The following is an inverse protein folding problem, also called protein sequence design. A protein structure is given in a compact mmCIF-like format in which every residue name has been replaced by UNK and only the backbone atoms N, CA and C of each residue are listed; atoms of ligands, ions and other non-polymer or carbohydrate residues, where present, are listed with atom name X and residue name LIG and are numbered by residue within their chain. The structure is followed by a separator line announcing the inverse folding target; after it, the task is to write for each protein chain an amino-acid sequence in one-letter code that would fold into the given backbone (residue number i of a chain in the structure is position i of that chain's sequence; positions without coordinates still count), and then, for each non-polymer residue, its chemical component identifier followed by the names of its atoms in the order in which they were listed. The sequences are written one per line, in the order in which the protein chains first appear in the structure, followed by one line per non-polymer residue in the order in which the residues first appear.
data_IF_789627863969
#
_entry.id   IF_789627863969
#
_cell.length_a   1.000
_cell.length_b   1.000
_cell.length_c   1.000
_cell.angle_alpha   90.00
_cell.angle_beta   90.00
_cell.angle_gamma   90.00
#
_symmetry.space_group_name_H-M   'P 1'
#
loop_
_entity.id
_entity.type
_entity.pdbx_description
1 polymer ?
#
# COMPACT_ATOMS: atom_id res chain seq x y z
N UNK A 1 -21.59 9.44 -13.50
CA UNK A 1 -20.52 9.71 -12.31
C UNK A 1 -19.22 9.13 -12.96
N UNK A 2 -18.49 9.96 -12.51
CA UNK A 2 -16.47 9.55 -12.75
C UNK A 2 -16.59 8.29 -12.34
N UNK A 3 -16.33 7.01 -12.81
CA UNK A 3 -15.89 6.04 -12.50
C UNK A 3 -14.60 5.36 -11.87
N UNK A 4 -13.81 6.01 -10.65
CA UNK A 4 -12.32 5.97 -10.29
C UNK A 4 -12.47 4.26 -10.52
N UNK A 5 -11.10 4.17 -10.71
CA UNK A 5 -11.05 2.97 -10.87
C UNK A 5 -9.61 2.06 -9.54
N UNK A 6 -8.97 3.21 -9.08
CA UNK A 6 -7.98 3.40 -7.78
C UNK A 6 -8.17 4.20 -6.96
N UNK A 7 -7.84 3.75 -5.97
CA UNK A 7 -7.47 3.63 -4.29
C UNK A 7 -6.07 3.78 -3.94
N UNK A 8 -5.90 4.89 -3.41
CA UNK A 8 -4.47 5.23 -2.78
C UNK A 8 -4.57 5.08 -1.25
N UNK A 9 -3.52 4.28 -1.01
CA UNK A 9 -3.76 4.47 0.83
C UNK A 9 -2.78 5.37 1.36
N UNK A 10 -2.82 6.61 2.41
CA UNK A 10 -1.66 7.22 2.52
C UNK A 10 -1.87 6.80 4.37
N UNK A 11 -0.14 5.90 4.01
CA UNK A 11 -0.32 5.53 5.82
C UNK A 11 1.24 6.29 6.30
N UNK A 12 1.15 7.28 5.14
CA UNK A 12 2.95 8.67 5.41
C UNK A 12 1.90 9.62 6.11
N UNK A 13 2.76 10.53 7.18
CA UNK A 13 3.03 11.77 7.75
C UNK A 13 2.46 12.87 6.41
N UNK A 14 1.72 13.51 5.99
CA UNK A 14 1.98 14.39 5.28
C UNK A 14 1.89 15.79 5.58
N UNK A 15 2.24 17.10 4.95
CA UNK A 15 2.15 18.57 5.77
C UNK A 15 0.22 18.55 5.43
N UNK A 16 -0.16 19.68 5.81
CA UNK A 16 -1.74 20.10 5.36
C UNK A 16 -1.71 20.33 4.14
N UNK A 17 -2.64 20.11 3.68
CA UNK A 17 -2.63 20.29 1.77
C UNK A 17 -1.95 19.63 0.89
N UNK A 18 -1.26 18.71 1.71
CA UNK A 18 0.12 18.05 0.27
C UNK A 18 -0.90 17.38 -0.42
N UNK A 19 -2.09 16.69 -0.26
CA UNK A 19 -2.91 15.41 -0.83
C UNK A 19 -3.65 16.74 -2.34
N UNK A 20 -3.38 18.03 -2.16
CA UNK A 20 -4.10 19.26 -2.79
C UNK A 20 -3.78 18.49 -4.25
N UNK A 21 -2.36 18.16 -4.81
CA UNK A 21 -1.42 18.15 -5.59
C UNK A 21 -2.57 17.04 -6.77
N UNK A 22 -3.05 16.37 -5.33
CA UNK A 22 -4.00 14.61 -6.56
C UNK A 22 -5.38 15.39 -6.73
N UNK A 23 -5.87 16.68 -6.67
CA UNK A 23 -7.33 17.25 -7.25
C UNK A 23 -7.73 17.78 -5.76
N UNK A 24 -9.10 18.37 -6.09
CA UNK A 24 -9.84 18.80 -5.34
C UNK A 24 -11.37 17.70 -4.77
N UNK A 25 -11.37 17.56 -3.68
CA UNK A 25 -12.57 16.83 -3.17
C UNK A 25 -13.76 16.99 -3.40
N UNK A 26 -14.38 15.85 -3.66
CA UNK A 26 -15.42 16.57 -4.76
C UNK A 26 -16.50 15.64 -4.00
N UNK A 27 -16.37 14.61 -3.11
CA UNK A 27 -16.92 13.71 -2.62
C UNK A 27 -16.35 12.84 -1.38
N UNK A 28 -16.99 12.72 0.18
CA UNK A 28 -16.73 12.29 0.97
C UNK A 28 -17.33 10.82 1.18
N UNK A 29 -16.99 9.61 1.32
CA UNK A 29 -17.46 8.43 1.78
C UNK A 29 -17.00 7.47 3.27
N UNK A 30 -17.79 7.17 4.24
CA UNK A 30 -17.47 6.54 4.94
C UNK A 30 -18.21 4.94 4.25
N UNK A 31 -17.71 3.49 4.21
CA UNK A 31 -18.12 2.22 4.15
C UNK A 31 -18.49 1.85 4.59
N UNK A 32 -19.81 1.61 4.94
CA UNK A 32 -19.84 0.35 6.21
C UNK A 32 -19.76 -1.31 5.40
N UNK A 33 -19.12 -1.98 5.96
CA UNK A 33 -18.45 -3.73 5.56
C UNK A 33 -18.43 -4.21 6.31
N UNK A 34 -18.66 -5.69 6.50
CA UNK A 34 -19.03 -6.92 7.69
C UNK A 34 -18.04 -6.53 8.42
N UNK A 35 -17.04 -6.14 8.31
CA UNK A 35 -15.58 -6.48 8.61
C UNK A 35 -15.36 -5.07 9.63
N UNK A 36 -16.58 -4.33 9.67
CA UNK A 36 -16.58 -2.40 9.95
C UNK A 36 -16.57 -1.72 9.74
N UNK A 37 -16.53 -0.44 9.62
CA UNK A 37 -16.31 0.98 8.67
C UNK A 37 -14.97 1.64 8.38
N UNK A 38 -15.83 1.38 7.09
CA UNK A 38 -14.14 2.08 6.48
C UNK A 38 -13.50 3.44 5.62
N UNK A 39 -13.20 4.11 6.16
CA UNK A 39 -13.26 5.64 5.60
C UNK A 39 -12.62 6.29 6.75
N UNK A 40 -13.00 7.87 6.49
CA UNK A 40 -13.33 8.38 5.03
C UNK A 40 -12.62 8.40 3.92
N UNK A 41 -13.26 8.09 3.12
CA UNK A 41 -12.71 8.12 1.79
C UNK A 41 -12.92 9.39 0.58
N UNK A 42 -11.89 10.15 0.73
CA UNK A 42 -12.26 11.35 -0.37
C UNK A 42 -12.06 10.68 -2.03
N UNK A 43 -13.00 11.03 -2.39
CA UNK A 43 -13.14 11.38 -4.39
C UNK A 43 -12.33 12.00 -4.57
N UNK A 44 -11.26 12.22 -5.38
CA UNK A 44 -10.55 13.64 -5.78
C UNK A 44 -10.30 13.54 -7.03
N UNK A 45 -10.42 14.86 -7.94
CA UNK A 45 -10.87 15.08 -9.14
C UNK A 45 -9.33 16.19 -9.62
N UNK A 46 -8.94 15.81 -10.07
CA UNK A 46 -7.70 16.99 -10.56
C UNK A 46 -7.88 17.11 -12.09
N UNK A 47 -7.21 17.88 -12.59
CA UNK A 47 -7.26 18.33 -13.85
C UNK A 47 -6.30 17.57 -14.94
N UNK A 48 -6.73 16.93 -15.36
CA UNK A 48 -6.22 16.15 -16.95
C UNK A 48 -5.75 14.70 -16.14
N UNK A 49 -6.42 14.52 -15.11
CA UNK A 49 -6.39 13.02 -14.37
C UNK A 49 -7.69 12.25 -13.98
N UNK A 50 -7.96 11.10 -13.89
CA UNK A 50 -9.15 10.76 -13.80
C UNK A 50 -9.66 10.46 -12.55
N UNK A 51 -10.83 10.30 -11.94
CA UNK A 51 -10.91 10.74 -10.37
C UNK A 51 -10.81 9.26 -9.79
N UNK A 52 -9.79 9.50 -8.51
CA UNK A 52 -8.95 8.46 -7.75
C UNK A 52 -10.02 8.69 -6.47
N UNK A 53 -10.21 7.46 -5.73
CA UNK A 53 -10.42 7.82 -4.35
C UNK A 53 -8.73 7.93 -3.36
N UNK A 54 -9.44 8.57 -2.34
CA UNK A 54 -8.27 8.19 -1.69
C UNK A 54 -8.12 8.37 0.23
N UNK A 55 -7.62 7.58 0.65
CA UNK A 55 -8.20 7.15 2.12
C UNK A 55 -6.84 7.35 2.85
N UNK A 56 -7.02 8.24 3.86
CA UNK A 56 -5.77 8.08 4.94
C UNK A 56 -5.57 6.92 5.79
N UNK A 57 -4.57 6.00 5.74
CA UNK A 57 -4.90 5.22 7.18
C UNK A 57 -5.13 5.84 8.35
N UNK A 58 -6.47 5.45 9.30
CA UNK A 58 -7.05 5.95 10.32
C UNK A 58 -6.53 4.62 11.42
N UNK A 59 -5.38 4.79 11.68
CA UNK A 59 -5.38 4.43 13.42
C UNK A 59 -4.03 3.09 12.83
N UNK A 60 -4.09 2.68 14.08
CA UNK A 60 -2.99 1.21 13.94
C UNK A 60 -3.41 0.33 13.71
N UNK A 61 -2.74 -0.59 12.18
CA UNK A 61 -3.32 -1.73 11.92
C UNK A 61 -3.79 -2.68 12.76
N UNK A 62 -3.62 -3.17 14.38
CA UNK A 62 -4.40 -3.98 15.39
C UNK A 62 -5.70 -3.32 15.86
N UNK A 63 -6.15 -2.20 15.02
CA UNK A 63 -7.67 -1.87 15.61
C UNK A 63 -8.45 -1.31 14.80
N UNK A 64 -7.83 -1.91 13.50
CA UNK A 64 -8.83 -2.45 11.77
C UNK A 64 -8.85 -3.52 11.73
N UNK A 65 -9.71 -3.98 11.25
CA UNK A 65 -10.08 -5.27 10.47
C UNK A 65 -9.74 -4.85 9.03
N UNK A 66 -8.36 -5.38 8.62
CA UNK A 66 -7.79 -5.14 7.09
C UNK A 66 -9.10 -5.75 6.12
N UNK A 67 -9.36 -6.40 5.97
CA UNK A 67 -11.19 -7.21 5.31
C UNK A 67 -11.44 -5.80 4.93
N UNK A 68 -12.05 -5.05 5.89
CA UNK A 68 -12.79 -3.77 5.82
C UNK A 68 -12.37 -2.89 4.22
N UNK A 69 -10.98 -2.78 4.64
CA UNK A 69 -10.62 -1.45 3.32
C UNK A 69 -10.51 -2.14 2.13
N UNK A 70 -9.81 -3.83 2.14
CA UNK A 70 -10.15 -4.24 0.46
C UNK A 70 -11.50 -4.41 0.48
N UNK A 71 -12.40 -4.91 1.61
CA UNK A 71 -13.98 -5.19 1.12
C UNK A 71 -14.67 -3.31 0.57
N UNK A 72 -14.05 -2.63 1.00
CA UNK A 72 -14.92 -1.74 0.46
C UNK A 72 -14.40 -1.21 -0.70
N UNK A 73 -12.96 -1.60 -1.00
CA UNK A 73 -12.26 -1.43 -2.66
C UNK A 73 -13.70 -1.93 -3.26
N UNK A 74 -13.85 -3.06 -2.95
CA UNK A 74 -14.53 -4.32 -4.03
C UNK A 74 -16.22 -3.39 -4.40
N UNK A 75 -16.73 -3.38 -3.01
CA UNK A 75 -18.02 -2.60 -3.11
C UNK A 75 -18.15 -1.34 -4.25
N UNK A 76 -16.51 -0.46 -4.24
CA UNK A 76 -17.03 0.80 -4.95
C UNK A 76 -16.12 0.32 -6.42
N UNK A 77 -16.50 -0.85 -6.94
CA UNK A 77 -15.92 -1.81 -7.52
C UNK A 77 -14.59 -0.76 -8.27
N UNK A 78 -13.78 -1.09 -7.29
CA UNK A 78 -12.79 -0.46 -7.76
C UNK A 78 -10.94 -1.61 -8.22
N UNK A 79 -10.59 -1.40 -9.17
CA UNK A 79 -9.53 -2.69 -9.75
C UNK A 79 -8.23 -2.47 -9.38
N UNK A 80 -7.75 -1.42 -8.59
CA UNK A 80 -6.60 -0.96 -8.57
C UNK A 80 -6.35 -0.39 -7.00
N UNK A 81 -5.23 -0.57 -6.03
CA UNK A 81 -4.94 -0.24 -4.55
C UNK A 81 -3.10 -0.02 -4.74
N UNK A 82 -3.50 1.25 -4.77
CA UNK A 82 -1.68 1.73 -3.92
C UNK A 82 -2.19 2.39 -2.91
N UNK A 83 -1.02 1.26 -1.46
CA UNK A 83 -0.92 1.69 -0.30
C UNK A 83 0.56 2.19 -0.45
N UNK A 84 0.56 3.76 -0.05
CA UNK A 84 2.13 4.36 0.53
C UNK A 84 2.45 4.37 2.05
N UNK A 85 3.12 3.80 2.17
CA UNK A 85 3.32 3.49 3.81
C UNK A 85 4.42 4.45 4.01
N UNK A 86 4.87 4.17 5.37
CA UNK A 86 6.50 4.81 6.02
C UNK A 86 6.88 2.94 6.72
N UNK A 87 8.19 3.14 5.85
CA UNK A 87 8.91 1.77 6.47
C UNK A 87 10.36 2.04 7.06
N UNK A 88 10.56 1.37 8.16
CA UNK A 88 12.13 0.87 8.77
C UNK A 88 13.28 -0.05 7.87
N UNK A 89 14.19 0.72 6.90
CA UNK A 89 15.10 -0.22 6.66
C UNK A 89 15.75 -0.93 7.22
N UNK A 90 15.96 -2.10 7.18
CA UNK A 90 16.56 -3.21 7.43
C UNK A 90 17.59 -3.52 6.37
N UNK A 91 17.52 -3.49 5.06
CA UNK A 91 18.84 -3.05 4.34
C UNK A 91 19.52 -2.16 4.47
N UNK A 92 20.93 -2.21 4.63
CA UNK A 92 22.48 -0.65 5.01
C UNK A 92 21.96 0.23 4.12
N UNK A 93 21.52 -0.50 2.69
CA UNK A 93 21.65 -0.06 1.47
C UNK A 93 20.90 1.76 1.39
N UNK A 94 19.57 1.10 1.97
CA UNK A 94 18.71 1.90 1.85
C UNK A 94 18.41 2.99 2.75
N UNK A 95 18.46 4.53 2.63
CA UNK A 95 18.38 5.57 3.39
C UNK A 95 17.50 6.31 3.63
N UNK A 96 17.16 7.24 4.36
CA UNK A 96 15.89 7.64 5.16
C UNK A 96 15.42 8.73 3.97
N UNK A 97 14.20 9.03 3.75
CA UNK A 97 13.40 9.69 2.89
C UNK A 97 13.68 8.67 1.40
N UNK A 98 14.36 7.86 1.23
CA UNK A 98 14.57 6.95 -0.13
C UNK A 98 12.90 6.45 -0.16
N UNK A 99 12.49 6.51 -1.18
CA UNK A 99 10.75 6.23 -1.61
C UNK A 99 11.29 4.18 -2.46
N UNK A 100 10.74 3.26 -2.00
CA UNK A 100 10.71 1.85 -2.53
C UNK A 100 9.41 1.79 -2.63
N UNK A 101 9.80 0.34 -3.88
CA UNK A 101 8.78 -0.20 -3.86
C UNK A 101 8.99 -2.21 -3.96
N UNK A 102 7.40 -2.29 -3.24
CA UNK A 102 7.31 -3.45 -3.12
C UNK A 102 7.08 -4.57 -4.50
N UNK A 103 8.16 -5.93 -4.41
CA UNK A 103 7.89 -6.40 -5.23
C UNK A 103 7.14 -8.02 -4.57
N UNK A 104 7.98 -7.80 -3.49
CA UNK A 104 7.20 -9.29 -2.47
C UNK A 104 7.65 -9.12 -1.25
N UNK A 105 6.37 -10.27 -0.14
CA UNK A 105 6.51 -9.99 0.91
C UNK A 105 6.67 -10.92 1.46
N UNK A 106 7.20 -10.68 3.06
CA UNK A 106 7.35 -11.71 3.99
C UNK A 106 5.68 -11.31 5.05
N UNK A 107 4.80 -11.97 5.31
CA UNK A 107 3.68 -12.03 6.39
C UNK A 107 4.25 -12.89 8.04
N UNK A 108 4.48 -10.85 8.70
CA UNK A 108 4.85 -11.56 10.46
C UNK A 108 3.97 -11.09 11.23
N UNK A 109 2.55 -10.80 10.06
CA UNK A 109 2.09 -10.65 11.61
C UNK A 109 0.96 -11.63 12.05
N UNK A 110 0.55 -11.35 13.36
CA UNK A 110 -0.10 -12.53 14.01
C UNK A 110 -1.30 -12.40 14.81
N UNK A 111 -2.09 -10.93 14.45
CA UNK A 111 -3.50 -10.66 14.98
C UNK A 111 -4.00 -10.38 13.99
N UNK A 112 -3.53 -10.15 12.78
CA UNK A 112 -4.81 -9.63 11.67
C UNK A 112 -5.17 -10.52 10.99
N UNK A 113 -6.52 -10.69 10.57
CA UNK A 113 -7.35 -11.80 9.82
C UNK A 113 -6.66 -11.48 7.90
N UNK A 114 -5.54 -12.80 7.52
CA UNK A 114 -4.77 -12.34 6.35
C UNK A 114 -5.65 -13.30 5.49
N UNK A 115 -6.95 -13.50 5.53
CA UNK A 115 -7.98 -13.80 4.51
C UNK A 115 -9.24 -13.72 4.73
N UNK A 116 -10.43 -13.55 3.58
CA UNK A 116 -11.50 -13.58 3.61
C UNK A 116 -12.78 -15.17 4.21
N UNK A 117 -11.72 -16.25 3.67
CA UNK A 117 -12.21 -17.57 3.48
C UNK A 117 -12.56 -17.89 4.65
N UNK A 118 -12.37 -17.50 6.11
CA UNK A 118 -12.91 -17.84 7.39
C UNK A 118 -13.90 -17.35 7.59
N UNK A 119 -14.74 -16.65 7.23
CA UNK A 119 -15.60 -16.16 6.52
C UNK A 119 -16.96 -16.53 6.33
N UNK A 120 -18.50 -17.09 7.18
CA UNK A 120 -19.22 -17.20 6.36
C UNK A 120 -20.03 -16.19 5.40
N UNK A 121 -19.63 -15.34 5.62
CA UNK A 121 -20.16 -13.61 4.83
C UNK A 121 -19.72 -13.82 3.21
N UNK A 122 -18.27 -14.31 3.06
CA UNK A 122 -18.13 -14.36 1.99
C UNK A 122 -18.80 -15.11 0.47
N UNK A 123 -19.66 -14.24 -0.18
CA UNK A 123 -20.41 -14.52 -1.45
C UNK A 123 -19.70 -14.19 -3.13
N UNK A 124 -18.81 -13.15 -2.60
CA UNK A 124 -18.23 -11.88 -3.67
C UNK A 124 -16.90 -13.15 -4.24
N UNK A 125 -16.43 -14.36 -4.04
CA UNK A 125 -15.54 -14.33 -4.61
C UNK A 125 -15.91 -16.66 -4.48
N UNK A 126 -15.85 -16.88 -5.81
CA UNK A 126 -15.13 -18.23 -5.57
C UNK A 126 -13.71 -18.58 -5.69
N UNK A 127 -13.87 -19.82 -4.41
CA UNK A 127 -12.56 -20.13 -4.40
C UNK A 127 -11.80 -20.51 -4.81
N UNK A 128 -11.82 -21.40 -6.24
CA UNK A 128 -11.14 -21.50 -7.22
C UNK A 128 -10.49 -20.44 -8.04
N UNK A 129 -11.01 -19.15 -8.24
CA UNK A 129 -10.65 -18.31 -8.42
C UNK A 129 -9.65 -17.27 -7.51
N UNK A 130 -10.06 -17.44 -6.05
CA UNK A 130 -9.05 -16.77 -5.55
C UNK A 130 -7.84 -17.68 -5.39
N UNK A 131 -8.02 -18.80 -5.41
CA UNK A 131 -6.61 -19.73 -5.37
C UNK A 131 -5.29 -19.71 -6.67
N UNK A 132 -6.50 -19.72 -7.54
CA UNK A 132 -5.66 -19.00 -8.82
C UNK A 132 -4.83 -17.45 -8.72
N UNK A 133 -5.67 -16.64 -8.31
CA UNK A 133 -4.87 -15.18 -8.07
C UNK A 133 -4.22 -15.40 -6.81
N UNK A 134 -3.72 -15.95 -6.02
CA UNK A 134 -2.93 -15.98 -4.95
C UNK A 134 -1.52 -16.59 -5.82
N UNK A 135 -1.64 -17.63 -7.18
CA UNK A 135 -0.50 -18.10 -7.51
C UNK A 135 0.57 -16.83 -8.92
N UNK A 136 -0.05 -15.81 -8.69
CA UNK A 136 0.22 -14.77 -9.38
C UNK A 136 1.30 -13.73 -8.55
N UNK A 137 2.12 -13.03 -9.05
CA UNK A 137 2.87 -12.14 -7.91
C UNK A 137 2.02 -11.43 -7.16
N UNK A 138 3.17 -11.51 -6.42
CA UNK A 138 1.75 -10.72 -4.78
C UNK A 138 1.38 -9.02 -5.28
N UNK A 139 2.69 -8.33 -6.26
CA UNK A 139 2.24 -7.04 -6.40
C UNK A 139 2.28 -6.72 -8.06
N UNK A 140 1.63 -5.97 -8.61
CA UNK A 140 0.74 -6.04 -9.80
C UNK A 140 2.23 -5.32 -10.49
N UNK A 141 2.95 -6.19 -11.38
CA UNK A 141 3.96 -5.85 -12.60
C UNK A 141 3.49 -4.44 -13.10
N UNK A 142 2.60 -4.40 -13.76
CA UNK A 142 2.36 -3.35 -14.51
C UNK A 142 1.98 -2.06 -13.82
N UNK A 143 1.34 -2.28 -12.31
CA UNK A 143 1.71 -0.95 -11.59
C UNK A 143 2.94 -0.86 -11.08
N UNK A 144 3.71 -1.47 -10.62
CA UNK A 144 5.27 -1.36 -10.53
C UNK A 144 5.92 -0.81 -11.84
N UNK A 145 5.63 -1.08 -13.06
CA UNK A 145 6.64 -0.53 -14.16
C UNK A 145 5.85 0.76 -14.56
N UNK A 146 4.69 1.28 -13.97
CA UNK A 146 4.25 2.79 -14.09
C UNK A 146 4.87 3.47 -13.31
N UNK A 147 5.08 3.21 -11.95
CA UNK A 147 6.08 3.25 -11.15
C UNK A 147 7.30 3.91 -11.24
N UNK A 148 8.12 3.04 -11.97
CA UNK A 148 9.46 3.20 -12.39
C UNK A 148 9.55 3.86 -13.66
N UNK A 149 8.28 4.07 -14.16
CA UNK A 149 8.59 5.51 -15.58
C UNK A 149 8.36 7.33 -14.42
N UNK A 150 7.78 7.04 -13.24
CA UNK A 150 7.36 8.45 -12.83
C UNK A 150 8.62 8.42 -11.53
N UNK A 151 9.44 7.36 -11.56
CA UNK A 151 10.15 7.41 -10.09
C UNK A 151 11.06 6.43 -10.51
N UNK A 152 12.26 6.27 -11.74
CA UNK A 152 13.38 5.94 -11.97
C UNK A 152 14.49 5.04 -11.44
N UNK A 153 14.48 5.51 -10.20
CA UNK A 153 15.95 5.36 -9.21
C UNK A 153 14.58 4.78 -7.85
N UNK A 154 13.37 3.83 -7.95
CA UNK A 154 12.86 3.30 -7.34
C UNK A 154 13.35 1.78 -7.06
N UNK A 155 13.95 1.68 -6.08
CA UNK A 155 14.07 0.61 -5.61
C UNK A 155 13.37 -0.61 -5.37
N UNK A 156 13.49 -1.67 -5.50
CA UNK A 156 12.40 -2.64 -5.64
C UNK A 156 13.33 -3.50 -3.99
N UNK A 157 11.63 -4.34 -3.49
CA UNK A 157 12.37 -4.43 -1.92
C UNK A 157 11.74 -5.70 -1.59
N UNK A 158 11.76 -6.74 -1.01
CA UNK A 158 11.07 -7.61 -0.01
C UNK A 158 10.73 -6.59 1.23
N UNK A 159 9.16 -6.47 1.39
CA UNK A 159 9.14 -5.89 2.25
C UNK A 159 8.52 -6.98 3.30
N UNK A 160 8.66 -6.84 5.04
CA UNK A 160 8.29 -7.81 5.74
C UNK A 160 6.91 -6.67 6.91
N UNK A 161 6.58 -7.29 6.59
CA UNK A 161 4.48 -7.07 7.89
C UNK A 161 4.92 -7.47 8.96
N UNK A 162 4.89 -6.52 9.95
CA UNK A 162 4.46 -6.59 11.33
C UNK A 162 3.91 -5.70 11.83
N UNK A 163 2.56 -6.47 12.97
CA UNK A 163 1.44 -6.45 13.43
C UNK A 163 1.84 -4.33 14.34
N UNK A 164 3.28 -4.28 14.53
CA UNK A 164 3.67 -2.40 15.45
C UNK A 164 2.48 -2.64 16.89
N UNK A 165 2.65 -2.01 17.42
CA UNK A 165 3.59 -0.51 17.37
C UNK A 165 5.03 -0.13 17.75
N UNK A 166 5.74 -1.50 18.45
CA UNK A 166 6.87 -1.86 19.31
C UNK A 166 7.60 -2.15 17.91
N UNK A 167 9.03 -1.33 18.03
CA UNK A 167 9.90 -1.40 17.23
C UNK A 167 10.67 -2.90 17.49
N UNK A 168 10.99 -3.42 16.31
CA UNK A 168 11.96 -4.37 16.21
C UNK A 168 12.86 -4.39 16.93
N UNK A 169 13.46 -5.91 17.85
CA UNK A 169 14.99 -5.92 18.34
C UNK A 169 16.29 -5.76 17.61
N UNK A 170 17.39 -5.69 18.03
CA UNK A 170 18.91 -5.60 17.37
C UNK A 170 18.96 -7.86 16.90
N UNK A 171 17.96 -8.46 17.67
CA UNK A 171 17.56 -9.41 17.39
C UNK A 171 17.00 -10.25 16.39
N UNK A 172 16.13 -9.52 16.18
CA UNK A 172 14.96 -9.67 15.26
C UNK A 172 15.31 -8.71 14.17
N UNK A 173 15.97 -7.77 14.03
CA UNK A 173 16.09 -6.94 12.92
C UNK A 173 17.27 -7.93 12.36
N UNK A 174 18.41 -8.16 12.79
CA UNK A 174 19.28 -9.43 11.93
C UNK A 174 18.66 -10.68 11.45
N UNK A 175 17.40 -11.62 12.01
CA UNK A 175 17.02 -12.29 11.69
C UNK A 175 16.14 -12.07 10.33
N UNK A 176 15.72 -10.90 10.16
CA UNK A 176 14.67 -10.47 9.10
C UNK A 176 15.50 -10.12 7.89
N UNK A 177 16.57 -9.69 8.45
CA UNK A 177 17.79 -9.32 6.94
C UNK A 177 17.88 -11.06 6.49
N UNK A 178 18.42 -11.81 7.36
CA UNK A 178 18.78 -13.15 7.26
C UNK A 178 17.57 -14.42 6.07
N UNK A 179 16.33 -13.64 6.38
CA UNK A 179 15.02 -13.93 6.05
C UNK A 179 14.74 -13.34 4.37
N UNK A 180 15.41 -12.29 3.78
CA UNK A 180 15.36 -11.65 2.76
C UNK A 180 14.91 -10.37 2.70
N UNK A 181 14.32 -10.16 4.31
CA UNK A 181 13.71 -8.98 4.26
C UNK A 181 14.19 -7.37 4.08
N UNK A 182 14.02 -6.63 3.22
CA UNK A 182 14.78 -5.22 3.06
C UNK A 182 13.92 -4.31 3.82
N UNK A 183 12.70 -3.91 3.87
CA UNK A 183 11.88 -3.30 4.57
C UNK A 183 10.79 -3.81 5.71
N UNK A 184 10.95 -3.00 6.88
CA UNK A 184 9.82 -3.71 7.88
C UNK A 184 8.85 -2.77 7.56
N UNK A 185 7.43 -2.80 8.01
CA UNK A 185 6.31 -1.92 8.13
C UNK A 185 5.43 -2.57 8.40
N UNK A 186 3.93 -2.15 8.74
CA UNK A 186 2.44 -2.56 9.28
C UNK A 186 1.43 -2.35 8.19
N UNK A 187 1.40 -1.72 7.19
CA UNK A 187 0.25 -1.03 6.48
C UNK A 187 0.04 -2.13 5.20
N UNK A 188 1.02 -2.58 4.30
CA UNK A 188 0.90 -3.25 3.09
C UNK A 188 0.71 -5.19 3.21
N UNK A 189 0.64 -5.72 4.35
CA UNK A 189 0.05 -6.60 5.07
C UNK A 189 -0.33 -6.66 5.96
N UNK A 190 -1.89 -7.29 6.10
CA UNK A 190 -1.88 -8.67 5.57
C UNK A 190 -2.66 -8.01 3.94
N UNK A 191 -3.43 -6.72 3.56
CA UNK A 191 -3.96 -6.11 2.73
C UNK A 191 -3.08 -6.75 1.23
N UNK A 192 -2.04 -7.06 1.19
CA UNK A 192 -1.66 -7.50 -0.21
C UNK A 192 -2.55 -9.00 -0.61
N UNK A 193 -2.41 -9.88 0.74
CA UNK A 193 -2.91 -11.18 0.24
C UNK A 193 -4.43 -10.87 -0.29
N UNK A 194 -5.36 -10.15 0.91
CA UNK A 194 -6.58 -9.78 0.70
C UNK A 194 -7.08 -9.41 -0.47
N UNK A 195 -6.07 -8.48 -1.23
CA UNK A 195 -6.30 -7.75 -2.84
C UNK A 195 -6.34 -8.80 -3.39
N UNK A 196 -5.33 -9.76 -3.59
CA UNK A 196 -5.33 -10.84 -4.71
C UNK A 196 -6.38 -11.76 -4.31
N UNK A 197 -6.67 -12.53 -3.28
CA UNK A 197 -8.27 -12.65 -2.86
C UNK A 197 -9.55 -12.02 -4.05
N UNK A 198 -9.37 -10.83 -3.68
CA UNK A 198 -10.44 -10.52 -4.11
C UNK A 198 -10.13 -9.80 -5.79
N UNK A 199 -9.10 -10.29 -6.60
CA UNK A 199 -9.06 -9.93 -7.70
C UNK A 199 -8.73 -8.34 -8.04
N UNK A 200 -7.98 -7.86 -6.94
CA UNK A 200 -7.56 -6.26 -7.05
C UNK A 200 -6.19 -6.31 -7.40
N UNK A 201 -5.81 -5.71 -8.44
CA UNK A 201 -4.43 -5.08 -8.83
C UNK A 201 -3.74 -4.24 -7.52
N UNK A 202 -2.75 -4.46 -6.81
CA UNK A 202 -2.39 -4.29 -5.19
C UNK A 202 -0.78 -4.12 -5.58
N UNK A 203 -0.40 -2.55 -5.51
CA UNK A 203 1.32 -2.15 -5.28
C UNK A 203 1.08 -1.63 -4.08
N UNK A 204 2.88 -1.74 -3.64
CA UNK A 204 3.07 -0.88 -2.55
C UNK A 204 4.27 -0.30 -2.66
N UNK A 205 4.18 1.34 -2.01
CA UNK A 205 5.56 2.09 -2.09
C UNK A 205 5.81 2.10 -0.40
N UNK A 206 6.71 2.54 -0.42
CA UNK A 206 7.49 2.32 1.16
C UNK A 206 8.81 3.29 1.13
N UNK A 207 8.20 4.46 1.82
CA UNK A 207 9.04 5.32 2.12
C UNK A 207 9.95 5.57 3.46
N UNK A 208 11.72 5.09 3.23
CA UNK A 208 12.07 4.84 4.29
C UNK A 208 11.67 6.21 5.64
N UNK A 209 11.30 6.18 6.70
CA UNK A 209 11.51 7.07 7.82
C UNK A 209 12.50 6.78 8.85
N UNK A 210 12.73 5.52 9.03
CA UNK A 210 13.76 5.36 9.94
C UNK A 210 14.82 3.89 9.58
N UNK A 211 15.77 3.70 10.31
CA UNK A 211 16.84 2.18 10.17
C UNK A 211 16.22 1.51 11.10
N UNK A 212 16.67 0.21 10.83
CA UNK A 212 16.44 -0.77 12.01
C UNK A 212 17.59 -0.20 12.99
N UNK A 213 17.11 -0.67 14.57
CA UNK A 213 17.74 -0.17 15.86
C UNK A 213 19.22 -1.04 15.88
N UNK A 214 19.57 -2.06 14.81
CA UNK A 214 20.87 -2.14 15.05
C UNK A 214 21.62 -1.18 14.15
N UNK A 215 21.15 -0.49 13.66
CA UNK A 215 22.27 0.58 12.56
C UNK A 215 22.32 1.76 13.41
N UNK A 216 23.71 2.37 12.74
CA UNK A 216 23.77 3.56 13.33
C UNK A 216 22.40 4.96 12.88
N UNK A 217 21.97 5.85 13.86
CA UNK A 217 21.08 6.66 13.80
C UNK A 217 22.08 7.99 12.86
N UNK A 218 22.14 7.95 11.89
CA UNK A 218 23.05 9.30 11.47
C UNK A 218 22.72 9.56 10.17
N UNK A 219 21.06 10.49 10.31
CA UNK A 219 21.02 10.92 9.00
C UNK A 219 19.93 12.38 9.18
N UNK A 220 19.98 13.58 8.69
CA UNK A 220 19.73 14.35 8.82
C UNK A 220 18.19 14.44 8.45
N UNK A 221 17.01 15.26 9.70
CA UNK A 221 15.90 15.18 9.60
C UNK A 221 15.19 15.37 7.89
N UNK A 222 15.72 16.07 7.61
CA UNK A 222 15.12 16.95 6.02
C UNK A 222 15.14 15.98 4.84
N UNK A 223 15.88 14.60 5.11
CA UNK A 223 15.71 13.81 4.13
C UNK A 223 14.52 13.24 3.72
N UNK A 224 13.71 12.67 4.72
CA UNK A 224 12.15 12.15 5.05
C UNK A 224 11.29 13.06 3.88
N UNK A 225 11.10 14.48 4.59
CA UNK A 225 10.31 15.29 3.89
C UNK A 225 10.90 15.49 2.31
N UNK A 226 11.88 15.34 2.03
CA UNK A 226 12.51 15.82 0.70
C UNK A 226 11.65 14.44 -0.50
N UNK A 227 11.67 13.20 0.53
CA UNK A 227 11.30 12.07 -0.48
C UNK A 227 9.61 11.75 -0.53
N UNK A 228 9.20 12.38 0.68
CA UNK A 228 7.41 12.38 0.60
C UNK A 228 7.23 13.57 -0.08
N UNK A 229 7.81 14.13 -0.48
CA UNK A 229 7.22 15.64 -1.50
C UNK A 229 7.78 14.70 -3.01
N UNK A 230 8.92 14.23 -3.33
CA UNK A 230 9.25 13.72 -4.53
C UNK A 230 8.50 12.89 -5.03
N UNK A 231 7.65 11.46 -3.71
CA UNK A 231 6.71 10.92 -4.22
C UNK A 231 5.90 11.44 -4.77
N UNK A 232 5.24 12.10 -3.50
CA UNK A 232 3.69 12.91 -4.09
C UNK A 232 3.58 13.53 -4.88
N UNK A 233 4.57 14.09 -5.79
CA UNK A 233 4.56 15.04 -7.15
C UNK A 233 4.88 14.00 -8.09
N UNK A 234 5.04 12.90 -7.89
CA UNK A 234 5.14 11.68 -9.06
C UNK A 234 3.64 11.21 -9.13
N UNK A 235 3.02 11.27 -8.52
CA UNK A 235 1.13 10.38 -8.30
C UNK A 235 0.88 10.82 -9.18
N UNK A 236 0.43 12.23 -9.53
CA UNK A 236 -0.55 12.94 -10.68
C UNK A 236 -0.29 11.95 -12.16
N UNK A 237 0.89 11.59 -12.40
CA UNK A 237 1.37 11.29 -13.64
C UNK A 237 0.90 9.51 -13.55
N UNK A 238 1.52 9.45 -12.23
CA UNK A 238 1.38 7.58 -12.02
C UNK A 238 0.24 7.39 -12.12
N UNK A 239 -1.11 8.28 -11.86
CA UNK A 239 -2.48 8.26 -11.97
C UNK A 239 -3.09 8.09 -13.63
N UNK A 240 -2.39 8.94 -13.69
CA UNK A 240 -2.33 8.91 -15.08
C UNK A 240 -2.19 7.65 -16.48
N UNK A 241 -1.26 7.11 -16.10
CA UNK A 241 -0.17 6.15 -16.86
C UNK A 241 -1.45 4.62 -15.69
N UNK A 242 -1.73 4.62 -14.94
CA UNK A 242 -2.45 3.21 -14.14
C UNK A 242 -3.82 3.33 -14.96
N UNK A 243 -4.47 4.14 -15.16
CA UNK A 243 -5.92 4.52 -15.54
C UNK A 243 -5.68 4.29 -16.98
N UNK A 244 -4.57 4.39 -17.67
CA UNK A 244 -4.56 3.35 -19.59
C UNK A 244 -4.09 2.39 -19.51
N UNK A 245 -3.64 1.70 -18.38
CA UNK A 245 -3.44 0.15 -18.28
C UNK A 245 -4.56 -1.01 -19.00
N UNK A 246 -4.49 -2.00 -20.19
CA UNK A 246 -4.96 -2.34 -20.31
C UNK A 246 -5.65 -3.48 -18.89
N UNK A 247 -6.59 -4.11 -18.87
CA UNK A 247 -6.96 -5.32 -18.41
C UNK A 247 -5.75 -5.95 -17.36
N UNK A 248 -5.46 -6.17 -16.54
CA UNK A 248 -4.27 -6.70 -15.77
C UNK A 248 -4.19 -8.37 -15.53
N UNK A 249 -3.56 -8.57 -16.69
CA UNK A 249 -3.08 -10.25 -16.93
C UNK A 249 -2.97 -11.20 -15.58
N UNK A 250 -2.40 -10.27 -14.56
CA UNK A 250 -1.98 -10.49 -12.92
C UNK A 250 -3.49 -11.12 -12.40
N UNK A 251 -4.55 -10.96 -12.89
CA UNK A 251 -6.20 -11.02 -12.21
C UNK A 251 -6.70 -11.37 -13.32
N UNK A 252 -6.62 -12.78 -14.09
CA UNK A 252 -7.10 -13.10 -14.99
C UNK A 252 -6.86 -14.96 -14.64
#
# INVERSE_FOLDING_TARGET
MQNAKLLILIAVLLPPRALDVLGEVVEERKIQTPYGEFGPLALRVGPNQPAIWVGPYSGLPTRTDPRATLFAAGMLNLQQVLTWDEGVALNPILRRGQTTVATDYIDWTRHQPATFFTDKHMKMIDRQTAELNLQQPPFCPQMIAALHEVLPQLPEVVYLGVDGPRRETQAEARMFRLFGADVLGSNLTPEVALANELGICYTGLVTIGERSVDQPAIEPRGELRTGLEMTLQALPEFIRLVDALPECSCMN
#
